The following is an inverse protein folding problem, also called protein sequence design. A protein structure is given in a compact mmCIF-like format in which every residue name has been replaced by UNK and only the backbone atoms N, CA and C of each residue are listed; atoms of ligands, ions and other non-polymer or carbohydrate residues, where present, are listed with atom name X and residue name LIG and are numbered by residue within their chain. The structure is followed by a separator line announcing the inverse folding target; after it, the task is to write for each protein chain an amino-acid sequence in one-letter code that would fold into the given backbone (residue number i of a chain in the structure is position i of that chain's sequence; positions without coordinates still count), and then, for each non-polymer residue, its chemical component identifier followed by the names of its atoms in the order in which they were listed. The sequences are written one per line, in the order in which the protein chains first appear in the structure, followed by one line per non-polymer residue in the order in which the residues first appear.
data_IF_699890903905
#
_entry.id   IF_699890903905
#
_cell.length_a   1.000
_cell.length_b   1.000
_cell.length_c   1.000
_cell.angle_alpha   90.00
_cell.angle_beta   90.00
_cell.angle_gamma   90.00
#
_symmetry.space_group_name_H-M   'P 1'
#
loop_
_entity.id
_entity.type
_entity.pdbx_description
1 polymer ?
#
# COMPACT_ATOMS: atom_id res chain seq x y z
N UNK A 1 57.40 -28.93 8.71
CA UNK A 1 57.02 -27.70 8.48
C UNK A 1 55.26 -27.54 8.71
N UNK A 2 55.04 -26.71 9.34
CA UNK A 2 53.50 -27.12 10.31
C UNK A 2 52.54 -25.90 9.16
N UNK A 3 51.50 -26.67 8.79
CA UNK A 3 50.55 -25.87 7.89
C UNK A 3 49.20 -25.91 8.96
N UNK A 4 48.79 -24.71 9.90
CA UNK A 4 48.38 -23.91 10.46
C UNK A 4 47.70 -22.85 9.97
N UNK A 5 46.57 -23.37 9.93
CA UNK A 5 45.57 -20.91 9.51
C UNK A 5 45.03 -21.89 7.93
N UNK A 6 43.95 -22.69 7.71
CA UNK A 6 42.97 -22.50 6.65
C UNK A 6 41.48 -22.66 7.46
N UNK A 7 41.80 -22.97 8.47
CA UNK A 7 40.12 -22.89 8.94
C UNK A 7 39.16 -21.85 9.46
N UNK A 8 39.64 -20.83 9.16
CA UNK A 8 39.02 -19.29 9.44
C UNK A 8 38.18 -18.67 8.78
N UNK A 9 38.24 -19.51 7.19
CA UNK A 9 37.28 -18.08 6.04
C UNK A 9 35.44 -19.06 6.27
N UNK A 10 35.05 -20.04 6.92
CA UNK A 10 34.44 -20.73 6.48
C UNK A 10 33.20 -20.21 7.18
N UNK A 11 33.30 -19.70 8.26
CA UNK A 11 32.37 -19.31 9.47
C UNK A 11 32.05 -18.01 9.48
N UNK A 12 32.15 -16.67 8.43
CA UNK A 12 31.67 -15.98 8.03
C UNK A 12 30.47 -15.65 6.84
N UNK A 13 29.87 -16.82 6.78
CA UNK A 13 28.33 -16.40 6.12
C UNK A 13 27.47 -16.39 7.28
N UNK A 14 27.73 -15.30 7.98
CA UNK A 14 26.48 -14.94 8.64
C UNK A 14 25.00 -14.77 7.61
N UNK A 15 24.71 -15.58 7.24
CA UNK A 15 23.42 -15.31 6.68
C UNK A 15 22.56 -13.95 6.87
N UNK A 16 22.87 -13.10 6.23
CA UNK A 16 21.84 -12.17 6.42
C UNK A 16 21.20 -11.99 5.97
N UNK A 17 19.78 -12.31 6.37
CA UNK A 17 18.51 -12.46 6.50
C UNK A 17 17.90 -11.32 6.08
N UNK A 18 17.51 -10.68 4.72
CA UNK A 18 17.09 -9.91 4.57
C UNK A 18 15.51 -10.28 4.63
N UNK A 19 14.62 -9.35 5.41
CA UNK A 19 13.14 -9.68 5.19
C UNK A 19 12.34 -8.57 4.66
N UNK A 20 11.84 -9.37 3.59
CA UNK A 20 11.07 -8.86 2.82
C UNK A 20 9.59 -8.51 3.41
N UNK A 21 9.45 -7.42 3.81
CA UNK A 21 8.07 -7.09 4.45
C UNK A 21 7.54 -6.50 2.93
N UNK A 22 5.85 -6.92 2.73
CA UNK A 22 5.05 -6.18 1.96
C UNK A 22 4.96 -4.87 2.16
N UNK A 23 4.97 -3.99 1.64
CA UNK A 23 4.36 -2.42 1.92
C UNK A 23 2.98 -1.95 2.53
N UNK A 24 2.98 -0.84 3.43
CA UNK A 24 2.00 -0.64 3.91
C UNK A 24 0.30 -0.68 2.72
N UNK A 25 -0.27 -0.96 3.79
CA UNK A 25 -2.04 -0.94 3.10
C UNK A 25 -2.73 -0.17 4.13
N UNK A 26 -3.66 0.62 3.55
CA UNK A 26 -4.60 1.06 3.84
C UNK A 26 -6.15 1.13 3.17
N UNK A 27 -6.90 0.50 3.99
CA UNK A 27 -8.53 0.18 3.18
C UNK A 27 -9.28 0.44 4.11
N UNK A 28 -10.06 1.70 3.56
CA UNK A 28 -11.33 2.39 3.79
C UNK A 28 -12.52 2.20 3.50
N UNK A 29 -13.63 1.41 4.35
CA UNK A 29 -14.81 1.83 4.05
C UNK A 29 -15.91 3.14 3.49
N UNK A 30 -14.81 4.14 3.73
CA UNK A 30 -15.59 5.38 3.21
C UNK A 30 -15.17 5.90 2.13
N UNK A 31 -16.15 6.71 2.01
CA UNK A 31 -16.58 7.63 0.21
C UNK A 31 -16.13 9.11 0.58
N UNK A 32 -14.34 9.27 1.44
CA UNK A 32 -14.14 10.51 1.88
C UNK A 32 -13.22 11.29 0.91
N UNK A 33 -13.32 11.16 -0.38
CA UNK A 33 -13.56 11.89 -1.48
C UNK A 33 -14.66 12.75 -1.70
N UNK A 34 -15.52 12.02 -1.89
CA UNK A 34 -16.89 13.16 -2.03
C UNK A 34 -17.49 14.04 -0.67
N UNK A 35 -16.97 13.46 0.36
CA UNK A 35 -17.47 14.15 1.87
C UNK A 35 -16.27 14.63 2.68
N UNK A 36 -15.61 15.30 1.86
CA UNK A 36 -14.54 16.06 2.50
C UNK A 36 -14.22 17.47 1.88
N UNK A 37 -14.00 18.42 2.06
CA UNK A 37 -13.56 19.65 1.45
C UNK A 37 -12.40 20.18 1.44
N UNK A 38 -11.93 21.50 0.88
CA UNK A 38 -10.42 22.38 1.11
C UNK A 38 -11.09 23.68 1.41
N UNK A 39 -11.07 24.55 2.63
CA UNK A 39 -10.68 25.57 3.03
C UNK A 39 -9.63 26.62 3.65
N UNK A 40 -9.65 27.27 2.99
CA UNK A 40 -8.59 28.27 4.07
C UNK A 40 -7.14 27.98 3.83
N UNK A 41 -6.95 26.83 2.41
CA UNK A 41 -5.09 25.86 2.32
C UNK A 41 -5.18 24.64 3.83
N UNK A 42 -6.57 24.59 4.00
CA UNK A 42 -6.30 22.90 4.95
C UNK A 42 -7.69 22.00 4.01
N UNK A 43 -7.37 21.06 4.41
CA UNK A 43 -7.92 20.24 4.05
C UNK A 43 -9.19 19.82 5.02
N UNK A 44 -10.85 19.68 5.05
CA UNK A 44 -11.29 19.13 5.87
C UNK A 44 -11.93 17.83 6.03
N UNK A 45 -12.55 16.83 7.18
CA UNK A 45 -13.06 16.13 6.86
C UNK A 45 -12.52 14.78 6.11
N UNK A 46 -13.57 13.85 5.36
CA UNK A 46 -12.97 13.20 4.42
C UNK A 46 -11.30 12.91 3.96
N UNK A 47 -11.15 14.52 2.86
CA UNK A 47 -10.16 14.91 2.01
C UNK A 47 -8.96 15.15 3.30
N UNK A 48 -9.29 15.40 4.64
CA UNK A 48 -8.12 15.92 5.75
C UNK A 48 -7.62 13.92 6.08
N UNK A 49 -8.93 13.42 5.88
CA UNK A 49 -8.67 11.93 6.28
C UNK A 49 -7.73 11.32 5.41
N UNK A 50 -8.25 11.43 4.03
CA UNK A 50 -7.46 10.99 2.69
C UNK A 50 -5.63 11.60 2.67
N UNK A 51 -5.25 12.95 2.96
CA UNK A 51 -4.29 13.35 3.57
C UNK A 51 -3.26 12.41 4.73
N UNK A 52 -4.00 12.34 5.51
CA UNK A 52 -3.47 11.70 6.73
C UNK A 52 -3.10 10.58 6.43
N UNK A 53 -3.94 9.72 5.53
CA UNK A 53 -3.41 7.84 4.42
C UNK A 53 -1.98 8.36 3.98
N UNK A 54 -2.04 9.21 3.33
CA UNK A 54 -0.80 9.24 2.09
C UNK A 54 0.30 9.94 3.48
N UNK A 55 0.25 10.71 4.41
CA UNK A 55 1.27 11.21 5.25
C UNK A 55 1.76 9.52 6.01
N UNK A 56 0.92 8.97 6.42
CA UNK A 56 0.82 7.66 7.35
C UNK A 56 1.72 6.98 6.26
N UNK A 57 1.04 6.48 4.90
CA UNK A 57 2.20 5.32 3.80
C UNK A 57 3.30 5.78 3.80
N UNK A 58 3.44 7.50 3.90
CA UNK A 58 4.78 7.82 2.74
C UNK A 58 6.03 8.12 4.03
N UNK A 59 5.69 7.52 5.28
CA UNK A 59 6.62 7.75 6.51
C UNK A 59 6.57 5.73 6.92
N UNK A 60 6.09 5.06 6.80
CA UNK A 60 6.23 3.77 7.03
C UNK A 60 7.16 2.67 6.68
N UNK A 61 7.89 2.34 7.44
CA UNK A 61 9.01 1.83 7.47
C UNK A 61 9.16 0.78 6.29
N UNK A 62 8.23 0.25 6.10
CA UNK A 62 8.36 -1.03 4.84
C UNK A 62 7.73 -0.15 3.57
N UNK A 63 7.30 0.98 3.31
CA UNK A 63 8.01 1.65 2.41
C UNK A 63 8.83 1.37 2.01
N UNK A 64 9.35 0.52 1.01
CA UNK A 64 10.70 0.41 0.54
C UNK A 64 11.82 0.76 -0.78
N UNK A 65 10.06 0.37 -1.57
CA UNK A 65 10.70 0.53 -2.95
C UNK A 65 11.21 1.70 -3.39
N UNK A 66 11.75 2.81 -2.78
CA UNK A 66 12.33 4.14 -3.31
C UNK A 66 11.38 5.15 -4.44
N UNK A 67 10.61 4.48 -5.00
CA UNK A 67 9.26 5.84 -5.63
C UNK A 67 8.85 6.62 -4.86
N UNK A 68 9.42 8.12 -5.18
CA UNK A 68 8.64 9.14 -5.13
C UNK A 68 7.55 10.04 -5.33
N UNK A 69 6.68 8.84 -6.15
CA UNK A 69 5.59 9.39 -6.82
C UNK A 69 3.80 8.77 -6.10
N UNK A 70 2.86 9.40 -6.07
CA UNK A 70 1.61 8.92 -5.41
C UNK A 70 1.24 9.10 -6.86
N UNK A 71 0.38 8.03 -7.26
CA UNK A 71 -0.49 7.60 -8.57
C UNK A 71 -1.81 7.44 -8.04
N UNK A 72 -2.95 8.15 -8.74
CA UNK A 72 -4.00 8.07 -8.65
C UNK A 72 -5.17 7.24 -9.70
N UNK A 73 -5.61 6.25 -9.82
CA UNK A 73 -6.02 5.39 -10.54
C UNK A 73 -7.81 5.19 -10.94
N UNK A 74 -8.22 5.88 -11.89
CA UNK A 74 -9.49 5.46 -12.12
C UNK A 74 -10.23 7.63 -11.80
N UNK A 75 -9.63 7.97 -11.24
CA UNK A 75 -10.21 9.66 -10.76
C UNK A 75 -10.32 10.68 -11.29
N UNK A 76 -12.05 11.23 -12.02
CA UNK A 76 -11.98 12.70 -12.56
C UNK A 76 -12.92 13.45 -11.37
N UNK A 77 -12.72 14.76 -12.47
CA UNK A 77 -13.84 15.34 -11.70
C UNK A 77 -13.72 15.64 -10.10
N UNK A 78 -14.59 15.63 -9.14
CA UNK A 78 -14.60 15.80 -7.60
C UNK A 78 -13.66 14.88 -6.93
N UNK A 79 -13.88 13.43 -7.53
CA UNK A 79 -12.31 12.19 -6.65
C UNK A 79 -11.50 12.99 -7.35
N UNK A 80 -11.08 13.56 -8.76
CA UNK A 80 -9.90 13.80 -8.93
C UNK A 80 -9.59 15.44 -8.00
N UNK A 81 -10.12 16.28 -7.76
CA UNK A 81 -10.17 17.33 -6.24
C UNK A 81 -9.74 16.61 -5.31
N UNK A 82 -10.48 16.03 -4.96
CA UNK A 82 -9.99 14.76 -3.60
C UNK A 82 -9.27 14.21 -3.32
N UNK A 83 -8.21 14.01 -4.45
CA UNK A 83 -7.07 12.97 -4.05
C UNK A 83 -5.81 14.50 -4.81
N UNK A 84 -6.00 15.13 -5.59
CA UNK A 84 -5.49 16.05 -5.77
C UNK A 84 -5.05 16.80 -4.55
N UNK A 85 -5.99 17.31 -3.74
CA UNK A 85 -5.98 18.11 -2.24
C UNK A 85 -5.57 17.65 -1.04
N UNK A 86 -5.85 16.38 -0.88
CA UNK A 86 -5.26 15.39 -0.20
C UNK A 86 -3.32 15.56 -0.13
N UNK A 87 -3.29 15.08 -1.77
CA UNK A 87 -1.50 15.31 -2.17
C UNK A 87 -1.11 16.52 -1.63
N UNK A 88 -1.36 18.08 -2.60
CA UNK A 88 -1.22 18.72 -2.18
C UNK A 88 -0.80 19.74 -1.09
N UNK A 89 -1.91 19.12 -0.31
CA UNK A 89 -1.97 20.02 1.12
C UNK A 89 -1.12 18.93 2.19
N UNK A 90 -0.70 17.63 1.59
CA UNK A 90 0.21 16.73 2.74
C UNK A 90 1.49 17.48 2.88
N UNK A 91 2.17 16.80 3.74
CA UNK A 91 3.65 17.24 3.92
C UNK A 91 4.49 16.23 2.76
N UNK A 92 3.84 15.23 1.77
CA UNK A 92 4.67 14.79 0.62
C UNK A 92 5.10 15.69 -0.29
N UNK A 93 4.53 16.58 -0.59
CA UNK A 93 4.88 17.52 -1.48
C UNK A 93 6.24 18.79 -1.01
N UNK A 94 6.71 19.13 0.23
CA UNK A 94 7.18 19.22 0.61
C UNK A 94 8.46 18.25 0.87
N UNK A 95 8.67 16.91 0.80
CA UNK A 95 9.24 15.64 0.63
C UNK A 95 10.02 15.24 -0.71
N UNK A 96 9.84 16.20 -1.69
CA UNK A 96 9.97 16.13 -3.23
C UNK A 96 9.07 14.75 -3.77
N UNK A 97 7.68 14.19 -3.12
CA UNK A 97 7.13 13.47 -4.11
C UNK A 97 6.10 14.35 -4.94
N UNK A 98 5.80 13.63 -6.16
CA UNK A 98 5.11 14.04 -7.20
C UNK A 98 3.59 13.39 -7.03
N UNK A 99 2.48 13.54 -7.78
CA UNK A 99 1.13 13.06 -7.97
C UNK A 99 1.28 12.97 -9.29
N UNK A 100 0.64 11.86 -10.00
CA UNK A 100 0.01 11.41 -11.38
C UNK A 100 -1.32 10.92 -11.04
N UNK A 101 -1.83 11.52 -11.83
CA UNK A 101 -3.45 10.45 -12.34
C UNK A 101 -3.69 10.24 -13.55
N UNK A 102 -4.05 8.75 -13.02
CA UNK A 102 -3.92 7.89 -14.35
C UNK A 102 -5.46 7.57 -14.30
N UNK A 103 -6.37 8.37 -15.81
CA UNK A 103 -8.14 7.92 -15.95
C UNK A 103 -7.68 7.51 -16.90
N UNK A 104 -9.27 6.77 -17.37
CA UNK A 104 -9.41 5.67 -18.45
C UNK A 104 -8.89 4.08 -18.76
N UNK A 105 -9.83 3.24 -18.74
CA UNK A 105 -9.33 1.66 -19.30
C UNK A 105 -7.88 1.00 -19.67
N UNK A 106 -7.83 2.29 -20.72
CA UNK A 106 -6.91 2.10 -21.90
C UNK A 106 -5.44 2.54 -20.77
N UNK A 107 -5.63 3.99 -19.94
CA UNK A 107 -4.06 4.93 -19.62
C UNK A 107 -3.93 3.70 -18.43
N UNK A 108 -5.15 3.01 -17.72
CA UNK A 108 -4.95 2.08 -16.76
C UNK A 108 -4.00 0.65 -16.73
N UNK A 109 -4.83 0.16 -18.22
CA UNK A 109 -3.87 -1.23 -18.57
C UNK A 109 -2.86 -0.65 -18.90
N UNK A 110 -1.96 -0.06 -19.72
CA UNK A 110 -0.71 0.51 -19.95
C UNK A 110 0.19 0.86 -18.22
N UNK A 111 -0.51 1.51 -17.31
CA UNK A 111 -0.26 1.71 -16.49
C UNK A 111 0.07 0.17 -15.54
N UNK A 112 -0.13 -0.60 -15.98
CA UNK A 112 -0.14 -2.22 -15.28
C UNK A 112 0.82 -3.24 -16.25
N UNK A 113 0.78 -2.42 -17.51
CA UNK A 113 1.68 -3.31 -18.57
C UNK A 113 2.54 -2.68 -17.88
N UNK A 114 3.15 -1.63 -17.35
CA UNK A 114 4.69 -0.98 -17.60
C UNK A 114 5.17 0.04 -18.18
N UNK A 115 4.15 0.06 -19.24
CA UNK A 115 4.47 0.97 -20.60
C UNK A 115 4.04 2.85 -19.86
N UNK A 116 4.78 3.68 -20.85
CA UNK A 116 4.53 4.98 -20.25
C UNK A 116 5.30 5.95 -19.49
N UNK A 117 5.21 6.86 -19.27
CA UNK A 117 6.96 7.48 -18.15
C UNK A 117 6.28 7.60 -16.58
N UNK A 118 5.17 7.38 -16.41
CA UNK A 118 4.59 6.77 -14.86
C UNK A 118 4.01 5.14 -15.31
N UNK A 119 4.55 4.25 -14.47
CA UNK A 119 3.51 3.20 -14.45
C UNK A 119 3.82 2.56 -13.13
N UNK A 120 3.80 1.07 -13.23
CA UNK A 120 3.59 0.35 -11.89
C UNK A 120 5.26 0.21 -11.32
N UNK A 121 6.31 -0.03 -12.44
CA UNK A 121 7.91 -0.15 -11.64
C UNK A 121 8.19 1.31 -11.03
N UNK A 122 7.66 2.69 -11.21
CA UNK A 122 7.91 4.15 -10.94
C UNK A 122 7.16 4.77 -9.86
N UNK A 123 6.19 3.74 -9.15
CA UNK A 123 4.91 3.89 -8.40
C UNK A 123 5.48 4.48 -6.85
N UNK A 124 5.72 4.97 -6.27
CA UNK A 124 5.68 4.84 -4.83
C UNK A 124 4.44 4.10 -4.16
N UNK A 125 3.13 4.91 -3.90
CA UNK A 125 2.20 4.86 -3.66
C UNK A 125 0.94 4.89 -4.57
N UNK A 126 0.16 3.40 -4.65
CA UNK A 126 -1.04 3.36 -5.57
C UNK A 126 -2.22 4.08 -4.48
N UNK A 127 -3.11 4.92 -5.65
CA UNK A 127 -4.28 5.53 -4.92
C UNK A 127 -5.22 4.82 -5.23
N UNK A 128 -6.85 4.33 -4.97
CA UNK A 128 -7.67 4.12 -5.82
C UNK A 128 -8.76 4.64 -4.96
N UNK A 129 -10.07 5.33 -5.78
CA UNK A 129 -11.06 6.43 -5.28
C UNK A 129 -12.19 5.49 -4.30
N UNK A 130 -13.38 5.88 -4.47
CA UNK A 130 -14.44 5.40 -4.50
C UNK A 130 -15.41 4.55 -5.29
N UNK A 131 -14.87 4.94 -6.46
CA UNK A 131 -15.81 4.28 -7.19
C UNK A 131 -17.02 5.54 -7.95
N UNK A 132 -18.32 4.59 -8.17
CA UNK A 132 -19.61 5.02 -8.63
C UNK A 132 -20.33 5.95 -7.47
N UNK A 133 -19.75 6.29 -6.20
CA UNK A 133 -20.46 7.28 -5.18
C UNK A 133 -20.15 8.20 -5.05
N UNK A 134 -18.73 8.82 -5.91
CA UNK A 134 -18.00 10.05 -6.12
C UNK A 134 -18.32 10.46 -7.13
N UNK A 135 -18.92 11.86 -8.02
CA UNK A 135 -19.07 12.26 -9.22
C UNK A 135 -17.06 12.04 -9.29
N UNK A 136 -17.17 11.50 -10.73
CA UNK A 136 -15.70 10.69 -11.25
C UNK A 136 -14.99 10.27 -10.78
N UNK A 137 -15.45 9.35 -9.89
CA UNK A 137 -14.74 8.22 -9.33
C UNK A 137 -14.52 6.71 -10.13
N UNK A 138 -13.96 6.01 -10.11
CA UNK A 138 -13.83 5.25 -11.24
C UNK A 138 -14.53 4.31 -11.30
N UNK A 139 -14.78 4.13 -12.90
CA UNK A 139 -15.98 3.26 -13.78
C UNK A 139 -16.23 1.60 -13.28
N UNK A 140 -16.94 0.95 -14.11
CA UNK A 140 -17.25 -0.59 -13.25
C UNK A 140 -15.74 -0.70 -14.51
N UNK A 141 -15.90 -0.34 -15.14
CA UNK A 141 -14.29 -0.91 -16.58
C UNK A 141 -13.50 -0.99 -15.60
N UNK A 142 -13.17 0.13 -15.51
CA UNK A 142 -11.82 0.30 -14.25
C UNK A 142 -11.62 -0.28 -13.18
N UNK A 143 -12.54 -0.67 -12.37
CA UNK A 143 -12.24 -1.50 -11.55
C UNK A 143 -12.30 -2.51 -11.91
N UNK A 144 -12.60 -3.56 -12.58
CA UNK A 144 -12.60 -5.22 -13.44
C UNK A 144 -11.19 -5.13 -13.78
N UNK A 145 -10.02 -3.99 -14.21
CA UNK A 145 -8.85 -3.74 -14.28
C UNK A 145 -7.66 -3.98 -13.41
N UNK A 146 -8.59 -3.14 -11.89
CA UNK A 146 -7.30 -3.99 -10.79
C UNK A 146 -7.87 -5.29 -10.54
N UNK A 147 -9.04 -5.91 -10.43
CA UNK A 147 -9.78 -7.53 -10.52
C UNK A 147 -8.48 -8.33 -11.13
N UNK A 148 -8.45 -7.67 -12.27
CA UNK A 148 -7.42 -8.37 -13.70
C UNK A 148 -6.33 -8.15 -13.10
N UNK A 149 -5.57 -7.36 -12.69
CA UNK A 149 -4.28 -7.18 -11.94
C UNK A 149 -3.79 -7.57 -10.59
N UNK A 150 -4.96 -7.84 -10.25
CA UNK A 150 -4.80 -8.48 -8.75
C UNK A 150 -3.12 -8.86 -8.36
N UNK A 151 -2.62 -9.93 -9.15
CA UNK A 151 -1.22 -10.44 -8.76
C UNK A 151 -0.60 -9.32 -9.44
N UNK A 152 0.00 -8.47 -9.81
CA UNK A 152 0.68 -7.61 -10.10
C UNK A 152 0.47 -6.17 -9.18
N UNK A 153 -0.41 -5.97 -8.54
CA UNK A 153 -1.08 -5.09 -7.08
C UNK A 153 -0.12 -6.46 -5.74
N UNK A 154 -0.71 -7.35 -5.93
CA UNK A 154 0.20 -8.39 -4.91
C UNK A 154 1.64 -7.72 -4.75
N UNK A 155 2.39 -7.71 -5.86
CA UNK A 155 3.85 -7.93 -6.28
C UNK A 155 4.29 -6.73 -5.89
N UNK A 156 3.51 -5.79 -6.65
CA UNK A 156 4.15 -4.19 -5.99
C UNK A 156 3.93 -3.95 -4.57
N UNK A 157 2.53 -4.48 -3.85
CA UNK A 157 3.04 -4.13 -2.43
C UNK A 157 4.51 -5.35 -2.20
N UNK A 158 4.08 -6.60 -2.68
CA UNK A 158 5.44 -7.34 -2.19
C UNK A 158 6.80 -6.87 -2.03
N UNK A 159 6.86 -5.98 -3.29
CA UNK A 159 8.38 -5.04 -3.10
C UNK A 159 7.99 -3.76 -2.21
N UNK A 160 7.62 -3.18 -1.57
CA UNK A 160 7.47 -2.54 -0.29
C UNK A 160 6.82 -0.78 -1.04
N UNK A 161 5.82 -1.68 -1.82
CA UNK A 161 4.74 -0.27 -2.49
C UNK A 161 3.82 0.09 -1.30
N UNK A 162 3.25 1.18 -1.30
CA UNK A 162 2.17 1.71 -0.71
C UNK A 162 0.97 1.29 -1.50
N UNK A 163 -0.15 1.49 -0.84
CA UNK A 163 -1.76 1.18 -1.42
C UNK A 163 -2.33 1.90 -0.42
N UNK A 164 -3.30 3.12 -0.71
CA UNK A 164 -4.48 2.90 -0.50
C UNK A 164 -5.55 2.88 -1.51
N UNK A 165 -6.78 2.52 -1.02
CA UNK A 165 -7.87 2.17 -1.76
C UNK A 165 -9.22 2.70 -0.52
N UNK A 166 -10.02 3.02 -1.03
CA UNK A 166 -11.44 3.58 -0.53
C UNK A 166 -13.08 3.21 -1.54
N UNK A 167 -13.96 3.02 -0.35
CA UNK A 167 -15.16 2.53 -0.62
C UNK A 167 -15.42 1.62 -1.05
N UNK A 168 -14.84 1.11 -2.05
CA UNK A 168 -15.60 0.02 -3.15
C UNK A 168 -14.53 -0.68 -4.01
N UNK A 169 -14.69 -1.66 -4.80
CA UNK A 169 -14.77 -2.49 -5.81
C UNK A 169 -12.92 -3.23 -5.39
N UNK A 170 -13.28 -3.93 -4.07
CA UNK A 170 -12.48 -4.40 -3.28
C UNK A 170 -12.05 -6.30 -3.77
N UNK A 171 -13.25 -6.71 -4.56
CA UNK A 171 -13.25 -7.63 -5.53
C UNK A 171 -11.44 -8.03 -5.53
N UNK A 172 -10.60 -7.37 -5.94
CA UNK A 172 -9.58 -7.65 -6.04
C UNK A 172 -8.72 -7.96 -4.66
N UNK A 173 -9.13 -7.38 -3.03
CA UNK A 173 -8.65 -8.08 -2.27
C UNK A 173 -8.74 -8.98 -1.79
N UNK A 174 -9.65 -9.68 -2.36
CA UNK A 174 -10.18 -11.28 -2.14
C UNK A 174 -8.89 -11.93 -2.63
N UNK A 175 -8.24 -11.64 -3.89
CA UNK A 175 -7.44 -12.61 -4.58
C UNK A 175 -6.32 -11.92 -3.18
N UNK A 176 -5.86 -10.92 -2.59
CA UNK A 176 -4.71 -10.70 -1.63
C UNK A 176 -4.83 -10.96 -0.46
N UNK A 177 -6.45 -11.19 0.47
CA UNK A 177 -6.82 -11.22 1.34
C UNK A 177 -7.44 -12.22 1.72
N UNK A 178 -7.53 -13.24 1.54
CA UNK A 178 -8.65 -14.56 1.12
C UNK A 178 -9.34 -14.69 2.03
N UNK A 179 -9.05 -14.36 3.88
CA UNK A 179 -9.51 -14.46 5.00
C UNK A 179 -10.34 -13.22 5.36
N UNK A 180 -10.23 -12.25 4.94
CA UNK A 180 -10.85 -10.88 4.53
C UNK A 180 -12.19 -10.80 4.10
N UNK A 181 -13.24 -10.69 5.06
CA UNK A 181 -14.52 -10.30 4.38
C UNK A 181 -15.10 -8.66 4.26
N UNK A 182 -15.46 -8.20 3.45
CA UNK A 182 -15.69 -7.55 2.66
C UNK A 182 -17.47 -7.62 2.99
N UNK A 183 -17.83 -6.44 4.09
CA UNK A 183 -19.39 -6.75 4.29
C UNK A 183 -19.86 -5.40 3.59
N UNK A 184 -20.37 -5.60 2.22
CA UNK A 184 -21.34 -4.30 2.21
C UNK A 184 -21.82 -3.87 2.70
N UNK A 185 -22.25 -2.61 2.95
CA UNK A 185 -22.99 -2.21 3.95
C UNK A 185 -23.06 -0.69 4.19
N UNK A 186 -23.81 0.16 3.79
CA UNK A 186 -24.09 1.64 4.13
C UNK A 186 -24.26 1.70 5.74
N UNK A 187 -23.76 3.36 5.93
CA UNK A 187 -24.19 3.84 7.35
C UNK A 187 -23.33 4.88 7.76
N UNK A 188 -23.32 5.75 8.60
CA UNK A 188 -23.13 7.10 8.87
C UNK A 188 -22.00 7.00 9.74
N UNK A 189 -20.60 7.51 9.06
CA UNK A 189 -19.40 7.69 9.97
C UNK A 189 -18.47 6.28 10.38
N UNK A 190 -17.23 6.70 10.99
CA UNK A 190 -16.59 5.77 11.45
C UNK A 190 -15.97 6.54 12.91
N UNK A 191 -15.92 5.48 13.64
CA UNK A 191 -14.50 6.20 14.96
C UNK A 191 -13.45 5.84 14.66
N UNK A 192 -12.32 6.75 15.23
CA UNK A 192 -10.70 5.89 15.28
C UNK A 192 -10.90 5.32 16.34
N UNK A 193 -9.89 4.17 16.36
CA UNK A 193 -9.28 3.27 17.49
C UNK A 193 -8.29 3.84 18.22
N UNK A 194 -7.83 3.42 18.91
CA UNK A 194 -6.58 4.19 19.52
C UNK A 194 -5.37 3.56 18.20
N UNK A 195 -5.14 2.68 18.05
CA UNK A 195 -4.87 2.19 16.57
C UNK A 195 -4.72 3.56 15.45
N UNK A 196 -6.32 3.93 14.60
CA UNK A 196 -6.32 5.15 14.08
C UNK A 196 -5.90 6.47 14.85
N UNK A 197 -5.85 6.94 15.89
CA UNK A 197 -5.13 8.04 16.29
C UNK A 197 -4.29 7.89 16.45
N UNK A 198 -3.00 6.98 16.77
CA UNK A 198 -1.95 7.02 16.15
C UNK A 198 -0.91 6.84 14.71
N UNK A 199 -1.92 5.78 14.16
CA UNK A 199 -1.98 6.40 12.42
C UNK A 199 -2.14 7.40 12.32
N UNK A 200 -3.21 8.57 12.54
CA UNK A 200 -3.28 9.37 12.32
C UNK A 200 -3.62 10.80 12.73
N UNK A 201 -1.99 11.17 12.95
CA UNK A 201 -2.13 12.13 13.98
C UNK A 201 -2.78 13.45 13.69
N UNK A 202 -3.38 14.13 14.68
CA UNK A 202 -4.61 15.64 14.36
C UNK A 202 -5.58 14.93 13.29
N UNK A 203 -6.03 14.14 12.91
CA UNK A 203 -7.53 12.99 12.68
C UNK A 203 -8.57 13.28 13.78
N UNK A 204 -9.51 13.18 14.00
CA UNK A 204 -11.13 12.93 14.84
C UNK A 204 -11.88 12.16 14.10
N UNK A 205 -12.73 11.97 15.26
CA UNK A 205 -13.78 11.60 14.51
C UNK A 205 -14.62 12.20 14.18
N UNK A 206 -15.12 13.68 14.14
CA UNK A 206 -15.90 14.31 13.60
C UNK A 206 -15.35 14.50 11.77
N UNK A 207 -14.29 13.79 11.56
CA UNK A 207 -13.32 14.25 10.30
C UNK A 207 -13.69 12.70 9.60
N UNK A 208 -14.59 11.71 10.25
CA UNK A 208 -14.64 10.33 9.68
C UNK A 208 -16.24 10.41 9.93
N UNK A 209 -17.03 11.41 10.39
CA UNK A 209 -18.45 11.04 10.92
C UNK A 209 -19.37 12.00 9.28
N UNK A 210 -18.65 12.75 8.48
CA UNK A 210 -19.17 13.47 7.26
C UNK A 210 -19.58 12.90 5.93
N UNK A 211 -19.31 11.63 6.45
CA UNK A 211 -19.89 11.03 5.02
C UNK A 211 -20.48 9.54 5.60
N UNK A 212 -21.27 8.86 4.52
CA UNK A 212 -21.80 7.60 4.76
C UNK A 212 -20.52 6.57 4.89
N UNK A 213 -20.33 5.34 4.77
CA UNK A 213 -19.23 4.64 4.51
C UNK A 213 -20.15 3.29 3.84
N UNK A 214 -19.64 2.62 2.60
CA UNK A 214 -20.19 1.99 2.08
C UNK A 214 -19.70 0.04 2.21
N UNK A 215 -18.70 0.26 2.61
CA UNK A 215 -17.65 -0.93 3.30
C UNK A 215 -17.44 -1.01 4.70
N UNK A 216 -17.23 -2.27 5.04
CA UNK A 216 -16.95 -3.04 6.51
C UNK A 216 -16.66 -3.66 5.81
N UNK A 217 -14.95 -4.34 7.27
CA UNK A 217 -14.52 -5.20 6.80
C UNK A 217 -14.56 -6.35 8.67
N UNK A 218 -14.94 -7.50 7.89
CA UNK A 218 -14.87 -8.61 9.20
C UNK A 218 -13.76 -9.62 8.80
N UNK A 219 -12.99 -10.44 9.82
CA UNK A 219 -12.40 -11.28 9.58
C UNK A 219 -10.51 -10.42 8.92
N UNK A 220 -10.48 -9.48 10.08
CA UNK A 220 -9.72 -8.72 9.71
C UNK A 220 -8.42 -9.16 9.83
N UNK A 221 -8.34 -10.62 10.27
CA UNK A 221 -7.03 -11.38 11.06
C UNK A 221 -5.66 -10.18 11.73
N UNK A 222 -4.88 -10.38 10.82
CA UNK A 222 -3.39 -9.59 11.50
C UNK A 222 -3.18 -8.22 11.19
N UNK A 223 -4.62 -7.64 10.91
CA UNK A 223 -4.58 -5.83 9.76
C UNK A 223 -5.13 -5.21 11.47
N UNK A 224 -4.65 -4.08 11.24
CA UNK A 224 -4.77 -2.85 12.20
C UNK A 224 -6.13 -2.64 12.15
N UNK A 225 -7.10 -2.66 12.98
CA UNK A 225 -8.50 -1.78 12.66
C UNK A 225 -8.17 -0.02 13.06
N UNK A 226 -8.06 0.46 12.26
CA UNK A 226 -8.09 2.28 12.69
C UNK A 226 -9.14 2.68 12.89
N UNK A 227 -10.41 2.27 12.65
CA UNK A 227 -11.61 3.06 12.51
C UNK A 227 -13.03 1.92 12.53
N UNK A 228 -13.91 1.83 13.54
CA UNK A 228 -15.39 0.83 13.33
C UNK A 228 -15.97 1.96 13.25
N UNK A 229 -17.40 1.43 13.16
CA UNK A 229 -18.78 1.85 12.82
C UNK A 229 -19.33 1.79 14.85
N UNK A 230 -20.54 2.50 14.73
CA UNK A 230 -20.81 2.36 15.95
C UNK A 230 -21.40 0.98 16.33
N UNK A 231 -21.08 -0.07 15.82
CA UNK A 231 -21.32 -1.52 16.03
C UNK A 231 -19.89 -2.10 16.45
N UNK A 232 -19.28 -1.83 16.36
CA UNK A 232 -17.82 -2.18 16.54
C UNK A 232 -17.16 -2.80 15.21
N UNK A 233 -17.59 -3.08 14.37
CA UNK A 233 -16.97 -3.15 13.16
C UNK A 233 -16.15 -2.65 12.47
N UNK A 234 -15.30 -3.19 11.35
CA UNK A 234 -13.97 -2.38 11.50
C UNK A 234 -14.39 -1.66 10.10
N UNK A 235 -14.46 -0.46 9.72
CA UNK A 235 -14.35 0.63 8.72
C UNK A 235 -13.00 0.85 8.30
N UNK A 236 -12.12 1.14 8.68
CA UNK A 236 -10.85 1.35 8.33
C UNK A 236 -9.44 0.31 8.78
N UNK A 237 -9.30 -0.20 8.11
CA UNK A 237 -7.82 -1.23 8.47
C UNK A 237 -6.69 -0.97 7.62
N UNK A 238 -5.66 -1.60 8.24
CA UNK A 238 -4.48 -1.41 7.22
C UNK A 238 -3.22 -2.33 8.31
N UNK A 239 -2.01 -1.89 7.31
CA UNK A 239 -0.92 -2.73 7.92
C UNK A 239 0.11 -1.44 8.21
N UNK A 240 1.24 -1.16 8.94
CA UNK A 240 2.38 -0.33 8.89
C UNK A 240 3.77 -0.98 8.56
N UNK A 241 3.21 -2.65 7.90
CA UNK A 241 4.05 -4.07 7.10
C UNK A 241 4.15 -5.38 7.26
N UNK A 242 4.54 -6.29 6.63
CA UNK A 242 4.23 -7.64 6.98
C UNK A 242 3.99 -8.07 5.38
N UNK A 243 3.94 -9.55 5.05
CA UNK A 243 3.28 -10.11 3.94
C UNK A 243 1.87 -10.24 3.75
N UNK A 244 1.26 -9.84 2.58
CA UNK A 244 0.14 -9.64 2.24
C UNK A 244 -0.82 -11.51 2.57
N UNK A 245 0.25 -12.42 2.63
CA UNK A 245 -0.20 -13.55 2.66
C UNK A 245 -0.03 -13.68 4.32
N UNK A 246 0.67 -12.86 4.93
CA UNK A 246 1.11 -13.11 6.63
C UNK A 246 1.28 -11.71 7.14
N UNK A 247 -0.24 -11.13 7.30
CA UNK A 247 0.27 -9.68 7.67
C UNK A 247 0.67 -9.85 9.21
N UNK A 248 1.54 -8.92 9.44
CA UNK A 248 2.26 -9.13 10.47
C UNK A 248 3.26 -10.10 11.26
N UNK A 249 3.93 -11.04 10.18
CA UNK A 249 4.56 -12.17 10.63
C UNK A 249 5.46 -12.14 9.48
N UNK A 250 6.95 -11.51 9.70
CA UNK A 250 8.10 -11.52 9.10
C UNK A 250 8.49 -12.93 8.07
N UNK A 251 8.28 -12.77 6.97
CA UNK A 251 8.23 -13.88 5.42
C UNK A 251 9.84 -14.07 5.30
N UNK A 252 10.18 -15.35 6.06
CA UNK A 252 11.83 -15.55 5.20
C UNK A 252 11.91 -15.39 3.89
N UNK A 253 13.05 -14.64 2.98
CA UNK A 253 13.34 -14.87 2.07
C UNK A 253 13.38 -16.27 1.05
N UNK A 254 13.01 -16.06 -0.39
CA UNK A 254 12.86 -17.04 -0.85
C UNK A 254 14.40 -17.73 -0.98
N UNK A 255 15.29 -18.81 -1.33
CA UNK A 255 16.32 -18.96 -0.83
C UNK A 255 17.38 -18.93 -2.35
N UNK A 256 16.68 -18.56 -3.71
CA UNK A 256 17.30 -17.80 -4.55
C UNK A 256 18.89 -17.27 -4.16
N UNK A 257 18.61 -16.25 -3.22
CA UNK A 257 19.82 -15.66 -2.93
C UNK A 257 21.38 -16.27 -2.62
N UNK A 258 20.72 -17.26 -1.56
CA UNK A 258 21.93 -17.91 -0.84
C UNK A 258 22.04 -19.12 -2.14
N UNK A 259 21.49 -19.51 -2.69
CA UNK A 259 21.66 -19.86 -4.10
C UNK A 259 22.43 -19.65 -5.03
N UNK A 260 22.20 -18.40 -4.88
CA UNK A 260 23.56 -17.43 -6.01
C UNK A 260 24.47 -16.85 -5.16
N UNK A 261 24.73 -16.78 -3.98
CA UNK A 261 26.26 -16.36 -3.22
C UNK A 261 26.64 -17.74 -2.89
N UNK A 262 25.91 -19.21 -2.90
CA UNK A 262 26.74 -20.68 -3.34
C UNK A 262 27.23 -21.14 -4.36
N UNK A 263 26.51 -20.79 -5.27
CA UNK A 263 27.29 -20.22 -6.95
C UNK A 263 28.51 -19.57 -7.32
N UNK A 264 28.31 -18.31 -6.59
CA UNK A 264 29.72 -17.50 -6.62
C UNK A 264 31.17 -17.65 -6.03
N UNK A 265 30.31 -18.35 -4.78
CA UNK A 265 31.37 -19.54 -3.75
C UNK A 265 31.55 -20.47 -4.60
N UNK A 266 31.41 -21.32 -5.40
CA UNK A 266 31.65 -22.30 -5.97
C UNK A 266 32.49 -21.91 -7.30
N UNK A 267 32.66 -20.86 -8.20
CA UNK A 267 33.06 -20.21 -8.92
C UNK A 267 34.21 -19.97 -8.53
N UNK A 268 34.50 -19.27 -7.24
CA UNK A 268 35.31 -19.14 -6.57
C UNK A 268 36.60 -19.90 -6.34
N UNK A 269 35.78 -21.01 -6.00
CA UNK A 269 36.57 -22.08 -5.21
C UNK A 269 37.26 -22.99 -5.90
N UNK A 270 36.86 -22.97 -7.24
CA UNK A 270 37.19 -23.58 -9.05
C UNK A 270 38.84 -22.52 -9.03
N UNK A 271 38.79 -21.26 -8.89
CA UNK A 271 39.53 -20.59 -9.53
C UNK A 271 41.36 -21.20 -8.76
N UNK A 272 40.95 -21.55 -6.92
CA UNK A 272 42.24 -21.31 -6.51
C UNK A 272 43.07 -22.82 -6.92
N UNK A 273 42.60 -23.91 -7.27
CA UNK A 273 42.86 -24.93 -7.74
C UNK A 273 44.04 -25.29 -8.71
N UNK A 274 44.15 -23.91 -9.75
CA UNK A 274 45.15 -24.26 -10.56
C UNK A 274 46.24 -23.63 -10.25
N UNK A 275 46.73 -23.34 -9.27
CA UNK A 275 48.15 -22.49 -8.90
C UNK A 275 49.43 -23.66 -8.40
N UNK A 276 49.08 -24.43 -7.69
CA UNK A 276 49.91 -25.81 -7.48
C UNK A 276 49.93 -26.97 -8.59
#
# INVERSE_FOLDING_TARGET
MKLKNISLLSVLLLSINFTATAGPIILSGTDADDHGSASGGANLSGWLFMQRVLENLSTAASLTNGHLNVVNLGSSSSALNAATSAFNLSSLVGNGWSFTNIDTDAAIADYFAGNGAVNINNTGIMMMDSGQHVSGGSSASERALFSTNATIIDNFLGLGGGLFSQANGYAWVNTLLPTLSIVSGGGNGANLTAAGTAAFPGLSNADLTGGPRHNRFANVGGLSVFATDNSGVAVIIGTSGGSILNPGITVPEPSTLAIFALGIMGLASRRFKKLF
#
